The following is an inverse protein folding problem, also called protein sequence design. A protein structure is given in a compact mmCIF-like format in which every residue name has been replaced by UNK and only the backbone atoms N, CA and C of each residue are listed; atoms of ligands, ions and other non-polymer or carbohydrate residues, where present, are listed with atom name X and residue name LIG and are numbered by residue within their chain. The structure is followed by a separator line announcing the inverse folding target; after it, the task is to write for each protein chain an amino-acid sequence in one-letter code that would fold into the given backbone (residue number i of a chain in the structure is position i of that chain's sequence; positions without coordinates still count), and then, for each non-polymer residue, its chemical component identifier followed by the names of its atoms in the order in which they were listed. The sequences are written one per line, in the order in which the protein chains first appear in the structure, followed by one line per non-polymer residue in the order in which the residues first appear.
data_IF_018494602199
#
_entry.id   IF_018494602199
#
_cell.length_a   1.000
_cell.length_b   1.000
_cell.length_c   1.000
_cell.angle_alpha   90.00
_cell.angle_beta   90.00
_cell.angle_gamma   90.00
#
_symmetry.space_group_name_H-M   'P 1'
#
loop_
_entity.id
_entity.type
_entity.pdbx_description
1 polymer ?
#
# COMPACT_ATOMS: atom_id res chain seq x y z
N UNK A 1 10.32 18.39 -17.23
CA UNK A 1 10.62 18.66 -17.75
C UNK A 1 10.18 18.18 -19.03
N UNK A 2 9.06 17.87 -19.50
CA UNK A 2 8.59 16.75 -20.82
C UNK A 2 9.11 17.46 -21.68
N UNK A 3 10.23 17.26 -22.33
CA UNK A 3 9.87 17.64 -24.02
C UNK A 3 9.61 17.14 -24.65
N UNK A 4 9.84 15.58 -24.63
CA UNK A 4 9.09 14.76 -25.44
C UNK A 4 7.55 14.50 -25.88
N UNK A 5 6.67 15.23 -24.93
CA UNK A 5 5.77 15.15 -24.57
C UNK A 5 5.37 16.49 -25.59
N UNK A 6 6.09 17.59 -25.30
CA UNK A 6 5.85 18.51 -26.09
C UNK A 6 5.67 18.41 -27.74
N UNK A 7 7.31 17.71 -28.48
CA UNK A 7 7.56 17.06 -29.62
C UNK A 7 6.75 16.31 -30.40
N UNK A 8 6.17 15.31 -29.77
CA UNK A 8 5.21 14.24 -29.93
C UNK A 8 3.55 15.14 -30.05
N UNK A 9 3.34 15.35 -29.40
CA UNK A 9 1.68 16.28 -29.65
C UNK A 9 2.03 17.62 -31.03
N UNK A 10 3.02 18.59 -30.64
CA UNK A 10 3.10 18.93 -32.29
C UNK A 10 3.29 18.21 -33.29
N UNK A 11 3.45 16.65 -33.34
CA UNK A 11 3.47 15.93 -34.61
C UNK A 11 2.65 15.20 -34.60
N UNK A 12 1.71 15.38 -33.95
CA UNK A 12 0.33 14.76 -33.72
C UNK A 12 -0.56 15.59 -34.04
N UNK A 13 -0.51 16.75 -34.47
CA UNK A 13 -1.34 18.17 -35.06
C UNK A 13 -0.61 18.04 -35.90
N UNK A 14 0.39 17.93 -36.55
CA UNK A 14 0.63 17.82 -37.84
C UNK A 14 1.05 18.99 -38.36
N UNK A 15 2.22 19.73 -36.83
CA UNK A 15 2.57 20.93 -37.21
C UNK A 15 4.06 21.26 -37.40
N UNK A 16 4.18 21.97 -38.37
CA UNK A 16 5.91 22.45 -38.42
C UNK A 16 6.58 23.16 -37.23
N UNK A 17 7.54 23.32 -36.77
CA UNK A 17 8.14 24.45 -36.05
C UNK A 17 8.15 26.01 -36.45
N UNK A 18 8.07 26.12 -38.02
CA UNK A 18 7.52 27.31 -38.27
C UNK A 18 6.11 27.92 -38.30
N UNK A 19 5.17 26.67 -38.31
CA UNK A 19 3.58 26.82 -37.76
C UNK A 19 3.43 26.84 -36.67
N UNK A 20 4.00 25.84 -36.00
CA UNK A 20 4.05 26.05 -34.47
C UNK A 20 4.12 27.88 -33.57
N UNK A 21 5.21 27.87 -34.21
CA UNK A 21 5.69 29.23 -33.70
C UNK A 21 5.01 30.31 -34.44
N UNK A 22 4.36 30.52 -35.42
CA UNK A 22 3.69 31.71 -35.90
C UNK A 22 2.90 32.69 -35.23
N UNK A 23 2.54 33.76 -35.16
CA UNK A 23 2.19 34.61 -34.16
C UNK A 23 2.50 34.87 -32.43
N UNK A 24 3.48 33.81 -32.10
CA UNK A 24 3.91 33.34 -31.02
C UNK A 24 5.41 33.84 -30.62
N UNK A 25 6.21 33.03 -31.60
CA UNK A 25 7.99 33.54 -31.36
C UNK A 25 8.98 32.95 -32.77
N UNK A 26 9.77 32.90 -33.01
CA UNK A 26 10.57 32.26 -33.97
C UNK A 26 10.79 30.98 -33.87
N UNK A 27 10.67 30.36 -35.20
CA UNK A 27 10.76 28.70 -35.14
C UNK A 27 12.70 28.19 -34.92
N UNK A 28 13.05 29.16 -34.38
CA UNK A 28 14.59 28.73 -34.07
C UNK A 28 14.45 28.98 -33.02
N UNK A 29 13.38 29.38 -31.68
CA UNK A 29 13.58 29.44 -30.21
C UNK A 29 12.43 28.12 -30.40
N UNK A 30 11.27 27.61 -31.50
CA UNK A 30 11.35 26.35 -30.81
C UNK A 30 11.99 25.12 -30.96
N UNK A 31 13.04 25.66 -32.08
CA UNK A 31 13.99 24.11 -32.74
C UNK A 31 14.75 24.30 -31.29
N UNK A 32 15.62 25.48 -30.84
CA UNK A 32 16.16 25.65 -29.72
C UNK A 32 15.56 24.91 -28.52
N UNK A 33 14.63 25.24 -28.47
CA UNK A 33 13.28 24.09 -27.23
C UNK A 33 12.90 23.17 -27.20
N UNK A 34 13.16 22.23 -28.61
CA UNK A 34 12.81 21.37 -28.90
C UNK A 34 14.38 20.24 -28.67
N UNK A 35 15.34 20.62 -29.40
CA UNK A 35 16.69 20.20 -29.29
C UNK A 35 17.79 20.30 -28.03
N UNK A 36 17.82 21.47 -27.30
CA UNK A 36 18.66 21.71 -26.55
C UNK A 36 17.81 22.34 -24.73
N UNK A 37 16.92 22.09 -24.72
CA UNK A 37 16.10 22.30 -23.56
C UNK A 37 15.93 23.19 -23.48
N UNK A 38 16.28 24.16 -24.29
CA UNK A 38 16.83 25.53 -23.49
C UNK A 38 15.38 26.51 -23.44
N UNK A 39 15.79 26.71 -21.94
CA UNK A 39 14.27 27.87 -21.57
C UNK A 39 13.79 28.94 -21.87
N UNK A 40 12.64 29.18 -22.54
CA UNK A 40 12.03 30.05 -22.99
C UNK A 40 10.86 30.62 -21.95
N UNK A 41 10.45 31.85 -22.26
CA UNK A 41 9.60 32.42 -21.29
C UNK A 41 8.20 31.70 -21.21
N UNK A 42 8.15 31.73 -19.78
CA UNK A 42 6.57 31.06 -19.55
C UNK A 42 5.36 31.76 -19.84
N UNK A 43 5.53 33.13 -20.72
CA UNK A 43 4.36 33.83 -21.70
C UNK A 43 4.54 32.92 -22.53
N UNK A 44 5.53 33.02 -23.87
CA UNK A 44 5.75 32.07 -24.80
C UNK A 44 4.93 30.63 -24.55
N UNK A 45 5.83 29.82 -23.78
CA UNK A 45 5.81 28.55 -23.20
C UNK A 45 3.99 28.43 -23.03
N UNK A 46 3.49 28.92 -22.55
CA UNK A 46 2.19 29.03 -22.22
C UNK A 46 1.17 28.92 -23.64
N UNK A 47 1.38 30.05 -24.34
CA UNK A 47 0.65 30.24 -25.74
C UNK A 47 1.02 29.37 -26.44
N UNK A 48 2.66 28.45 -26.68
CA UNK A 48 2.56 27.44 -27.13
C UNK A 48 1.82 25.97 -26.78
N UNK A 49 1.68 26.18 -25.69
CA UNK A 49 0.73 25.05 -24.66
C UNK A 49 -0.73 25.06 -25.04
N UNK A 50 -1.50 26.04 -25.26
CA UNK A 50 -2.41 26.76 -25.83
C UNK A 50 -2.54 25.96 -27.35
N UNK A 51 -2.13 26.29 -28.27
CA UNK A 51 -1.92 25.84 -29.33
C UNK A 51 -1.66 24.88 -29.68
N UNK A 52 -1.12 23.33 -28.60
CA UNK A 52 -1.28 22.59 -28.79
C UNK A 52 -2.02 21.41 -28.07
N UNK A 53 -2.90 22.28 -27.05
CA UNK A 53 -4.38 21.62 -26.82
C UNK A 53 -3.52 20.62 -25.58
N UNK A 54 -1.90 21.22 -24.38
CA UNK A 54 -1.54 20.91 -23.47
C UNK A 54 -2.10 21.82 -22.57
N UNK A 55 -1.45 21.11 -20.98
CA UNK A 55 -1.14 22.09 -20.09
C UNK A 55 -0.22 22.16 -20.11
N UNK A 56 0.93 23.26 -19.37
CA UNK A 56 1.99 23.44 -18.45
C UNK A 56 2.41 22.56 -17.67
N UNK A 57 1.16 21.91 -17.05
CA UNK A 57 1.70 20.80 -16.21
C UNK A 57 2.11 19.10 -17.13
N UNK A 58 1.30 19.42 -18.07
CA UNK A 58 1.75 18.17 -18.80
C UNK A 58 3.44 18.08 -19.21
N UNK A 59 3.94 19.53 -19.86
CA UNK A 59 5.06 19.60 -19.89
C UNK A 59 6.30 19.96 -18.70
N UNK A 60 5.84 20.63 -17.32
CA UNK A 60 6.17 20.93 -16.30
C UNK A 60 5.34 20.65 -15.66
N UNK A 61 5.73 18.75 -14.99
CA UNK A 61 4.64 18.54 -14.06
C UNK A 61 4.68 19.36 -12.72
N UNK A 62 4.08 19.40 -11.89
CA UNK A 62 4.10 20.21 -11.00
C UNK A 62 4.63 19.04 -9.79
N UNK A 63 5.17 18.73 -9.10
CA UNK A 63 5.77 17.83 -8.64
C UNK A 63 4.24 17.35 -7.11
N UNK A 64 3.77 18.02 -7.06
CA UNK A 64 2.17 17.93 -6.53
C UNK A 64 1.29 17.08 -7.65
N UNK A 65 0.83 17.41 -8.75
CA UNK A 65 0.58 16.79 -9.69
C UNK A 65 1.04 15.00 -10.30
N UNK A 66 2.52 15.16 -9.74
CA UNK A 66 2.99 13.25 -10.02
C UNK A 66 2.35 12.91 -9.00
N UNK A 67 3.14 13.12 -7.46
CA UNK A 67 2.73 12.40 -6.34
C UNK A 67 1.17 12.46 -6.42
N UNK A 68 0.65 12.80 -6.95
CA UNK A 68 -1.03 13.22 -6.18
C UNK A 68 -1.70 11.38 -7.63
N UNK A 69 -0.90 11.67 -8.65
CA UNK A 69 -1.51 10.31 -9.37
C UNK A 69 -0.92 8.72 -8.55
N UNK A 70 0.23 9.20 -8.39
CA UNK A 70 0.83 7.78 -7.36
C UNK A 70 0.18 7.25 -6.08
N UNK A 71 -0.07 8.50 -5.42
CA UNK A 71 -1.03 8.23 -4.08
C UNK A 71 -1.96 7.53 -4.21
N UNK A 72 -3.10 7.94 -5.72
CA UNK A 72 -4.39 7.37 -5.92
C UNK A 72 -3.87 5.77 -6.29
N UNK A 73 -2.80 5.42 -7.41
CA UNK A 73 -2.13 4.03 -7.63
C UNK A 73 -1.85 3.65 -6.32
N UNK A 74 -1.22 3.95 -4.85
CA UNK A 74 -0.33 3.58 -4.46
C UNK A 74 -2.10 2.95 -3.22
N UNK A 75 -2.97 3.90 -3.61
CA UNK A 75 -4.31 3.74 -2.81
C UNK A 75 -4.70 2.18 -3.15
N UNK A 76 -4.97 1.84 -4.35
CA UNK A 76 -5.78 0.80 -4.87
C UNK A 76 -4.74 -0.15 -4.46
N UNK A 77 -3.46 0.21 -4.51
CA UNK A 77 -2.46 -1.30 -4.22
C UNK A 77 -2.58 -1.78 -2.92
N UNK A 78 -2.91 -1.00 -2.02
CA UNK A 78 -3.19 -0.97 -1.02
C UNK A 78 -4.31 -1.83 -0.42
N UNK A 79 -5.36 -1.36 -0.79
CA UNK A 79 -6.56 -1.96 -1.32
C UNK A 79 -6.40 -3.52 -1.40
N UNK A 80 -5.93 -4.14 -2.56
CA UNK A 80 -5.39 -5.33 -2.92
C UNK A 80 -4.63 -6.40 -2.23
N UNK A 81 -3.62 -5.29 -1.42
CA UNK A 81 -2.67 -5.85 -0.27
C UNK A 81 -3.77 -6.84 0.98
N UNK A 82 -4.93 -5.59 1.47
CA UNK A 82 -5.67 -5.67 2.28
C UNK A 82 -6.50 -7.00 2.17
N UNK A 83 -7.13 -7.03 0.76
CA UNK A 83 -8.03 -8.35 -0.08
C UNK A 83 -7.16 -9.20 -0.02
N UNK A 84 -6.23 -9.59 0.18
CA UNK A 84 -4.97 -10.78 -0.25
C UNK A 84 -4.75 -10.53 -1.75
N UNK A 85 -4.93 -9.66 -2.71
CA UNK A 85 -4.78 -9.73 -4.08
C UNK A 85 -3.40 -9.64 -4.25
N UNK A 86 -2.23 -10.01 -3.77
CA UNK A 86 -0.74 -9.89 -3.29
C UNK A 86 -0.29 -8.96 -4.80
N UNK A 87 -0.34 -10.23 -5.88
CA UNK A 87 -0.21 -9.86 -7.49
C UNK A 87 -0.77 -8.83 -7.66
N UNK A 88 -1.77 -8.48 -8.23
CA UNK A 88 -2.54 -7.24 -8.67
C UNK A 88 -1.45 -5.69 -7.61
N UNK A 89 -1.37 -6.17 -6.47
CA UNK A 89 -0.67 -5.13 -5.51
C UNK A 89 0.49 -4.47 -5.85
N UNK A 90 1.50 -6.01 -6.37
CA UNK A 90 2.56 -5.91 -7.15
C UNK A 90 2.49 -5.04 -8.32
N UNK A 91 1.64 -5.73 -9.43
CA UNK A 91 1.55 -5.29 -10.92
C UNK A 91 1.56 -3.16 -10.71
N UNK A 92 0.16 -2.86 -10.17
CA UNK A 92 0.53 -1.72 -9.96
C UNK A 92 1.73 -1.29 -9.26
N UNK A 93 2.27 -1.37 -8.57
CA UNK A 93 3.71 -1.40 -8.04
C UNK A 93 4.77 -0.87 -9.10
N UNK A 94 5.19 -2.15 -9.91
CA UNK A 94 6.05 -2.35 -10.79
C UNK A 94 5.32 -0.92 -11.94
N UNK A 95 4.31 -0.81 -12.83
CA UNK A 95 4.53 0.33 -13.04
C UNK A 95 4.19 1.56 -12.66
N UNK A 96 5.12 1.73 -11.12
CA UNK A 96 5.33 3.18 -10.77
C UNK A 96 6.82 3.67 -11.00
N UNK A 97 7.02 4.41 -11.26
CA UNK A 97 8.56 4.49 -11.47
C UNK A 97 9.33 5.50 -9.73
N UNK A 98 9.71 4.47 -9.17
CA UNK A 98 9.93 4.76 -7.60
C UNK A 98 10.60 6.17 -7.89
N UNK A 99 11.93 6.21 -9.00
CA UNK A 99 12.81 7.40 -8.96
C UNK A 99 12.27 9.12 -9.04
N UNK A 100 10.89 8.40 -9.58
CA UNK A 100 10.01 10.10 -9.87
C UNK A 100 9.34 10.23 -8.43
N UNK A 101 8.72 9.65 -7.61
CA UNK A 101 8.41 9.93 -6.61
C UNK A 101 9.27 11.00 -5.50
N UNK A 102 8.60 12.11 -5.51
CA UNK A 102 8.74 13.39 -4.65
C UNK A 102 9.35 12.87 -3.50
N UNK A 103 7.68 13.06 -2.80
CA UNK A 103 7.77 12.88 -1.60
C UNK A 103 8.11 11.57 -0.66
N UNK A 104 8.89 11.93 0.57
CA UNK A 104 9.38 10.50 1.08
C UNK A 104 8.11 9.54 1.43
N UNK A 105 7.10 10.40 2.56
CA UNK A 105 5.98 9.64 2.24
C UNK A 105 5.42 9.11 1.53
N UNK A 106 5.34 9.32 0.42
CA UNK A 106 4.90 8.43 -0.33
C UNK A 106 5.79 7.23 -1.18
N UNK A 107 7.18 7.36 -1.05
CA UNK A 107 7.77 6.37 -0.99
C UNK A 107 7.77 5.35 -0.09
N UNK A 108 8.20 5.79 1.38
CA UNK A 108 7.79 5.07 2.47
C UNK A 108 6.45 4.08 2.09
N UNK A 109 5.30 4.78 1.66
CA UNK A 109 4.33 3.78 1.10
C UNK A 109 4.32 2.64 0.26
N UNK A 110 5.15 3.11 -0.48
CA UNK A 110 5.30 2.55 -2.35
C UNK A 110 6.18 0.82 -1.48
N UNK A 111 7.55 1.54 -0.68
CA UNK A 111 8.03 0.73 0.30
C UNK A 111 7.26 -0.52 1.02
N UNK A 112 6.38 0.20 1.57
CA UNK A 112 5.64 -0.70 2.75
C UNK A 112 4.60 -1.89 1.79
N UNK A 113 4.31 -1.19 0.64
CA UNK A 113 3.02 -2.11 0.20
C UNK A 113 3.86 -2.85 -0.95
N UNK A 114 5.11 -3.06 -1.47
CA UNK A 114 6.06 -3.89 -2.09
C UNK A 114 6.48 -4.97 -0.96
N UNK A 115 7.18 -4.14 0.46
CA UNK A 115 7.89 -5.44 0.75
C UNK A 115 6.47 -5.98 1.76
N UNK A 116 5.42 -5.81 1.90
CA UNK A 116 4.17 -7.00 2.30
C UNK A 116 3.94 -7.84 1.49
N UNK A 117 3.81 -7.24 0.11
CA UNK A 117 2.99 -8.12 -1.28
C UNK A 117 3.73 -9.06 -1.53
N UNK A 118 5.38 -8.90 -1.64
CA UNK A 118 6.57 -9.87 -1.53
C UNK A 118 6.63 -10.71 -0.14
N UNK A 119 6.28 -10.20 1.03
CA UNK A 119 6.69 -11.07 2.32
C UNK A 119 5.72 -12.23 2.25
N UNK A 120 4.22 -11.43 1.47
CA UNK A 120 3.25 -12.41 1.85
C UNK A 120 2.79 -13.56 0.75
N UNK A 121 3.25 -13.07 -0.48
CA UNK A 121 3.18 -13.89 -1.58
C UNK A 121 4.38 -14.82 -1.73
N UNK A 122 5.28 -14.70 -0.56
CA UNK A 122 6.04 -15.62 -0.52
C UNK A 122 7.50 -15.54 -1.77
N UNK A 123 7.18 -14.51 -2.26
CA UNK A 123 8.35 -13.99 -3.27
C UNK A 123 9.45 -12.94 -3.37
N UNK A 124 10.28 -13.63 -2.65
CA UNK A 124 11.39 -12.89 -2.77
C UNK A 124 11.82 -12.12 -1.02
N UNK A 125 12.09 -13.03 0.04
CA UNK A 125 12.17 -12.58 1.11
C UNK A 125 13.07 -11.64 1.66
N UNK A 126 14.24 -11.28 0.45
CA UNK A 126 15.54 -10.90 0.76
C UNK A 126 14.88 -9.34 0.55
N UNK A 127 14.47 -9.29 -0.73
CA UNK A 127 13.83 -8.26 -1.18
C UNK A 127 12.95 -7.27 -0.81
N UNK A 128 12.09 -8.46 0.04
CA UNK A 128 10.91 -7.82 0.79
C UNK A 128 11.57 -7.03 2.05
N UNK A 129 12.77 -7.93 2.99
CA UNK A 129 13.33 -7.47 3.88
C UNK A 129 14.22 -5.84 3.57
N UNK A 130 14.78 -5.55 2.24
CA UNK A 130 15.22 -4.92 1.72
C UNK A 130 14.85 -3.55 1.54
N UNK A 131 13.24 -3.57 1.06
CA UNK A 131 12.02 -2.83 1.27
C UNK A 131 12.01 -2.26 2.93
N UNK A 132 11.89 -2.56 3.76
CA UNK A 132 11.88 -2.11 5.18
C UNK A 132 12.89 -1.99 5.82
N UNK A 133 14.19 -2.28 4.96
CA UNK A 133 15.62 -1.89 5.30
C UNK A 133 15.83 -0.44 5.16
N UNK A 134 15.28 0.14 3.89
CA UNK A 134 15.19 1.37 3.13
C UNK A 134 14.68 2.63 4.42
N UNK A 135 13.31 1.88 5.02
CA UNK A 135 12.68 2.85 5.57
C UNK A 135 13.39 2.98 6.86
N UNK A 136 13.32 1.55 7.50
CA UNK A 136 14.53 1.69 8.56
C UNK A 136 15.62 2.78 9.16
N UNK A 137 16.50 2.34 8.05
CA UNK A 137 17.85 3.08 7.96
C UNK A 137 18.41 3.83 6.70
N UNK A 138 16.54 4.66 6.21
CA UNK A 138 17.03 5.44 5.02
C UNK A 138 15.72 6.81 5.55
N UNK A 139 14.39 6.06 5.21
CA UNK A 139 13.50 7.46 4.95
C UNK A 139 13.01 7.69 6.49
N UNK A 140 12.67 7.01 7.44
CA UNK A 140 12.87 7.18 8.91
C UNK A 140 13.77 6.48 10.09
N UNK A 141 15.01 6.93 9.90
CA UNK A 141 16.45 6.05 10.31
C UNK A 141 15.72 6.57 12.29
N UNK A 142 15.26 7.35 12.95
CA UNK A 142 15.25 7.66 14.15
C UNK A 142 13.52 6.70 14.65
N UNK A 143 13.22 5.86 14.16
CA UNK A 143 11.97 5.11 13.75
C UNK A 143 10.85 5.88 14.61
N UNK A 144 10.41 7.05 14.02
CA UNK A 144 9.51 7.76 15.15
C UNK A 144 7.83 8.06 14.19
N UNK A 145 8.11 7.42 12.93
CA UNK A 145 6.99 7.25 12.42
C UNK A 145 5.72 6.18 12.15
N UNK A 146 4.90 5.89 11.83
CA UNK A 146 3.77 4.62 11.75
C UNK A 146 4.99 4.00 10.58
N UNK A 147 5.56 4.04 9.79
CA UNK A 147 6.39 3.45 8.95
C UNK A 147 7.41 2.77 9.13
N UNK A 148 8.55 3.02 10.49
CA UNK A 148 9.46 2.26 11.28
C UNK A 148 8.14 0.63 11.71
N UNK A 149 7.05 1.14 12.47
CA UNK A 149 6.37 0.40 12.99
C UNK A 149 5.83 -0.67 12.15
N UNK A 150 5.64 -0.29 11.31
CA UNK A 150 5.14 -1.28 9.95
C UNK A 150 6.58 -1.94 9.25
N UNK A 151 7.21 -1.25 9.29
CA UNK A 151 8.69 -2.15 8.22
C UNK A 151 8.79 -3.07 9.66
N UNK A 152 8.99 -2.89 10.87
CA UNK A 152 9.13 -4.17 11.67
C UNK A 152 7.62 -5.20 11.47
N UNK A 153 6.21 -4.67 12.23
CA UNK A 153 5.79 -6.16 10.96
C UNK A 153 5.83 -6.60 10.42
N UNK A 154 6.19 -5.66 9.53
CA UNK A 154 7.01 -6.74 7.79
C UNK A 154 7.96 -7.74 7.83
N UNK A 155 9.01 -6.75 8.78
CA UNK A 155 10.54 -7.95 8.82
C UNK A 155 9.74 -9.05 9.59
N UNK A 156 9.15 -8.91 10.82
CA UNK A 156 8.02 -10.06 11.36
C UNK A 156 7.60 -10.99 10.65
N UNK A 157 6.93 -10.36 9.37
CA UNK A 157 6.21 -11.44 8.50
C UNK A 157 7.28 -12.32 7.29
N UNK A 158 8.45 -11.26 7.38
CA UNK A 158 9.66 -11.92 6.62
C UNK A 158 10.08 -13.11 6.58
N UNK A 159 10.78 -12.87 8.35
CA UNK A 159 11.22 -14.02 9.01
C UNK A 159 10.08 -14.94 9.51
N UNK A 160 8.76 -14.78 9.30
CA UNK A 160 7.84 -15.76 9.55
C UNK A 160 8.41 -17.08 8.29
N UNK A 161 8.01 -16.55 6.94
CA UNK A 161 7.68 -16.95 6.00
C UNK A 161 9.17 -18.07 5.86
N UNK A 162 10.30 -17.42 6.31
CA UNK A 162 11.41 -18.88 6.14
C UNK A 162 11.47 -19.32 7.68
N UNK A 163 10.41 -19.32 8.59
CA UNK A 163 10.13 -20.45 9.14
C UNK A 163 11.37 -19.79 10.75
N UNK A 164 11.43 -18.85 10.79
CA UNK A 164 12.59 -17.90 11.91
C UNK A 164 11.65 -17.27 12.65
N UNK A 165 10.66 -18.18 13.47
CA UNK A 165 9.69 -17.69 14.49
C UNK A 165 10.67 -16.35 15.76
N UNK A 166 12.17 -17.10 15.94
CA UNK A 166 12.98 -16.13 17.23
C UNK A 166 12.72 -14.93 16.37
N UNK A 167 13.13 -14.60 14.99
CA UNK A 167 13.91 -13.28 14.64
C UNK A 167 12.22 -12.82 14.22
N UNK A 168 11.19 -13.42 14.16
CA UNK A 168 9.54 -12.71 13.85
C UNK A 168 9.36 -12.48 15.20
N UNK A 169 8.90 -12.97 16.24
CA UNK A 169 8.88 -12.54 17.38
C UNK A 169 9.73 -11.63 17.90
N UNK A 170 10.93 -11.46 17.66
CA UNK A 170 11.98 -10.43 18.00
C UNK A 170 11.69 -8.84 17.26
N UNK A 171 10.81 -8.85 16.18
CA UNK A 171 10.48 -7.41 15.36
C UNK A 171 8.78 -7.40 15.85
N UNK A 172 8.07 -8.50 16.07
CA UNK A 172 6.87 -8.31 16.26
C UNK A 172 6.24 -7.89 17.75
N UNK A 173 7.60 -7.99 18.21
CA UNK A 173 7.60 -7.39 19.81
C UNK A 173 7.86 -5.67 20.08
N UNK A 174 8.58 -5.56 18.94
CA UNK A 174 8.45 -3.97 19.05
C UNK A 174 7.32 -3.01 18.46
N UNK A 175 6.69 -3.58 18.09
CA UNK A 175 4.98 -2.95 17.55
C UNK A 175 4.44 -2.35 18.81
N UNK A 176 3.71 -3.24 19.67
CA UNK A 176 3.11 -2.53 20.77
C UNK A 176 3.52 -1.05 21.66
N UNK A 177 4.87 -1.69 21.94
CA UNK A 177 5.64 -0.79 22.33
C UNK A 177 5.35 0.55 21.21
N UNK A 178 5.75 0.76 20.57
CA UNK A 178 6.42 2.29 19.23
C UNK A 178 4.75 2.59 19.43
N UNK A 179 3.79 1.87 19.15
CA UNK A 179 2.16 2.60 18.84
C UNK A 179 1.54 3.17 19.82
N UNK A 180 1.99 2.63 21.22
CA UNK A 180 1.73 3.77 22.59
C UNK A 180 2.10 4.80 22.24
N UNK A 181 3.86 5.00 21.83
CA UNK A 181 4.49 5.89 22.28
C UNK A 181 4.24 7.07 21.50
N UNK A 182 3.81 6.88 19.93
CA UNK A 182 3.55 7.34 18.68
C UNK A 182 1.90 7.05 18.33
N UNK A 183 0.60 7.22 19.01
CA UNK A 183 -0.31 7.62 18.81
C UNK A 183 -0.85 8.25 17.08
N UNK A 184 -1.48 7.35 16.41
CA UNK A 184 -1.64 7.96 15.14
C UNK A 184 -3.53 8.61 15.37
N UNK A 185 -4.27 9.72 14.86
CA UNK A 185 -4.99 10.03 15.27
C UNK A 185 -5.76 10.38 13.35
N UNK A 186 -4.58 9.98 12.80
CA UNK A 186 -5.44 10.63 11.42
C UNK A 186 -6.11 8.94 11.00
N UNK A 187 -7.29 9.51 10.23
CA UNK A 187 -8.15 8.36 9.81
C UNK A 187 -7.77 7.53 8.25
N UNK A 188 -6.76 8.42 7.78
CA UNK A 188 -5.97 8.07 6.38
C UNK A 188 -4.82 7.01 6.79
N UNK A 189 -4.95 6.68 8.42
CA UNK A 189 -3.63 5.45 9.23
C UNK A 189 -4.67 4.53 9.77
N UNK A 190 -5.49 4.86 9.70
CA UNK A 190 -5.99 3.34 10.47
C UNK A 190 -5.85 2.58 10.01
N UNK A 191 -6.27 1.91 8.55
CA UNK A 191 -5.51 0.67 7.79
C UNK A 191 -4.18 0.29 8.27
N UNK A 192 -3.05 1.55 8.53
CA UNK A 192 -1.98 1.03 9.32
C UNK A 192 -1.74 0.42 10.33
N UNK A 193 -2.53 1.09 11.49
CA UNK A 193 -2.70 0.32 12.44
C UNK A 193 -3.33 -0.74 12.80
N UNK A 194 -4.35 -1.58 11.60
CA UNK A 194 -5.57 -2.73 11.42
C UNK A 194 -4.45 -3.50 11.22
N UNK A 195 -3.75 -3.46 9.67
CA UNK A 195 -2.74 -3.77 9.53
C UNK A 195 -1.92 -4.39 10.58
N UNK A 196 -0.88 -3.68 11.45
CA UNK A 196 0.05 -3.87 12.26
C UNK A 196 -0.91 -4.34 13.54
N UNK A 197 -1.84 -4.55 13.82
CA UNK A 197 -2.99 -5.12 14.96
C UNK A 197 -2.94 -6.53 14.20
N UNK A 198 -3.52 -6.71 13.26
CA UNK A 198 -4.25 -8.44 12.26
C UNK A 198 -2.63 -9.03 12.46
N UNK A 199 -1.71 -8.71 11.69
CA UNK A 199 -0.43 -9.50 11.20
C UNK A 199 0.60 -10.04 12.73
N UNK A 200 0.36 -8.76 13.84
CA UNK A 200 0.83 -9.15 14.69
C UNK A 200 0.05 -10.02 15.55
N UNK A 201 -1.34 -10.01 16.06
CA UNK A 201 -1.95 -10.61 16.57
C UNK A 201 -2.20 -12.22 15.70
N UNK A 202 -2.14 -12.18 14.51
CA UNK A 202 -2.11 -13.65 13.83
C UNK A 202 -0.71 -14.50 13.94
N UNK A 203 0.26 -13.96 14.18
CA UNK A 203 1.70 -14.10 14.53
C UNK A 203 1.79 -15.04 16.63
N UNK A 204 1.04 -14.11 17.02
CA UNK A 204 0.88 -14.75 18.51
C UNK A 204 -0.63 -15.56 18.53
N UNK A 205 -0.91 -16.14 17.63
CA UNK A 205 -2.12 -16.75 17.25
C UNK A 205 -0.91 -18.52 16.68
N UNK A 206 0.08 -18.39 15.94
CA UNK A 206 0.34 -19.29 15.58
C UNK A 206 1.49 -19.55 16.52
N UNK A 207 2.48 -19.21 17.88
CA UNK A 207 3.03 -19.50 18.30
C UNK A 207 2.21 -19.92 19.63
N UNK A 208 0.67 -20.26 19.47
CA UNK A 208 -0.19 -20.20 21.07
C UNK A 208 -0.09 -19.13 22.08
N UNK A 209 0.13 -18.16 21.76
CA UNK A 209 0.16 -16.86 23.00
C UNK A 209 -1.32 -16.58 22.04
N UNK A 210 -2.35 -17.03 22.39
CA UNK A 210 -3.90 -17.20 21.94
C UNK A 210 -4.43 -15.86 22.81
N UNK A 211 -3.69 -15.63 24.26
CA UNK A 211 -4.39 -14.32 24.83
C UNK A 211 -3.85 -13.26 24.37
N UNK A 212 -2.59 -12.69 23.77
CA UNK A 212 -1.66 -11.56 23.40
C UNK A 212 -2.89 -11.75 21.82
N UNK A 213 -3.10 -12.54 21.34
CA UNK A 213 -3.66 -12.83 20.13
C UNK A 213 -5.20 -11.52 19.83
N UNK A 214 -5.57 -12.85 20.76
CA UNK A 214 -7.14 -12.22 21.05
C UNK A 214 -7.20 -10.51 21.28
N UNK A 215 -6.30 -10.23 22.44
CA UNK A 215 -6.44 -8.75 22.91
C UNK A 215 -6.38 -7.83 21.53
N UNK A 216 -5.28 -8.37 20.70
CA UNK A 216 -4.91 -7.35 19.56
C UNK A 216 -5.77 -7.20 18.59
N UNK A 217 -6.97 -9.06 18.39
CA UNK A 217 -7.57 -8.94 17.41
C UNK A 217 -9.16 -8.20 17.76
N UNK A 218 -9.10 -8.43 19.15
CA UNK A 218 -10.33 -7.61 20.00
C UNK A 218 -10.43 -5.84 19.45
N UNK A 219 -9.11 -5.41 19.74
CA UNK A 219 -8.58 -3.93 19.52
C UNK A 219 -8.62 -3.60 17.95
N UNK A 220 -8.53 -4.27 17.31
CA UNK A 220 -8.27 -3.91 15.69
C UNK A 220 -10.10 -4.23 15.71
N UNK A 221 -11.05 -4.95 15.83
CA UNK A 221 -12.47 -5.00 15.63
C UNK A 221 -13.01 -3.43 16.18
N UNK A 222 -12.72 -3.10 17.24
CA UNK A 222 -12.90 -1.97 18.24
C UNK A 222 -12.69 -0.97 17.10
N UNK A 223 -11.31 -0.43 17.10
CA UNK A 223 -10.82 0.40 16.00
C UNK A 223 -11.59 0.30 14.92
N UNK A 224 -11.75 -0.58 13.98
CA UNK A 224 -12.69 -0.56 12.76
C UNK A 224 -14.23 0.05 12.86
N UNK A 225 -15.12 -0.36 14.28
CA UNK A 225 -16.35 -0.10 14.53
C UNK A 225 -16.25 1.25 14.50
N UNK A 226 -15.39 1.81 15.54
CA UNK A 226 -15.16 3.18 15.78
C UNK A 226 -15.19 4.13 14.75
N UNK A 227 -14.19 3.48 13.76
CA UNK A 227 -13.88 4.74 12.28
C UNK A 227 -14.74 3.85 11.16
N UNK A 228 -15.44 3.09 10.87
CA UNK A 228 -16.51 2.60 10.03
C UNK A 228 -15.70 1.80 8.97
N UNK A 229 -14.58 1.40 9.37
CA UNK A 229 -13.70 0.47 8.08
C UNK A 229 -14.33 -0.64 8.47
N UNK A 230 -14.35 -1.29 7.02
CA UNK A 230 -14.63 -3.41 7.53
C UNK A 230 -13.80 -3.84 7.24
N UNK A 231 -12.61 -3.77 6.22
CA UNK A 231 -11.59 -4.68 5.22
C UNK A 231 -11.46 -5.73 6.29
N UNK A 232 -10.53 -5.54 7.50
CA UNK A 232 -9.78 -6.31 8.22
C UNK A 232 -10.68 -7.12 9.66
N UNK A 233 -12.43 -6.74 9.66
CA UNK A 233 -12.94 -7.31 10.70
C UNK A 233 -13.23 -8.40 10.08
N UNK A 234 -13.73 -9.00 9.11
CA UNK A 234 -14.17 -10.75 8.15
C UNK A 234 -12.93 -11.51 8.68
N UNK A 235 -11.30 -10.87 8.35
CA UNK A 235 -9.98 -11.79 8.58
C UNK A 235 -9.84 -11.95 10.26
N UNK A 236 -10.07 -10.59 11.10
CA UNK A 236 -9.82 -10.85 12.52
C UNK A 236 -10.77 -11.47 13.06
N UNK A 237 -11.92 -11.88 13.00
CA UNK A 237 -13.16 -12.83 13.12
C UNK A 237 -12.80 -13.85 13.02
N UNK A 238 -12.57 -14.34 11.22
CA UNK A 238 -11.96 -15.43 11.13
C UNK A 238 -10.71 -16.17 11.84
N UNK A 239 -9.62 -15.02 12.55
CA UNK A 239 -8.67 -15.06 13.31
C UNK A 239 -9.02 -15.90 15.11
N UNK A 240 -9.83 -15.03 15.05
CA UNK A 240 -10.50 -15.23 16.83
C UNK A 240 -11.46 -16.59 16.59
N UNK A 241 -11.77 -17.22 15.66
CA UNK A 241 -12.55 -18.43 15.80
C UNK A 241 -12.00 -19.65 15.66
N UNK A 242 -10.18 -19.31 14.88
CA UNK A 242 -9.31 -20.18 14.63
C UNK A 242 -8.46 -20.14 16.14
N UNK A 243 -8.83 -19.12 16.89
CA UNK A 243 -7.78 -19.26 18.48
C UNK A 243 -8.94 -19.90 19.47
N UNK A 244 -10.24 -19.45 19.03
CA UNK A 244 -11.44 -20.51 20.19
C UNK A 244 -11.26 -21.81 20.14
N UNK A 245 -11.34 -22.05 18.49
CA UNK A 245 -11.51 -23.43 18.03
C UNK A 245 -10.19 -24.61 18.38
N UNK A 246 -8.78 -23.92 18.59
CA UNK A 246 -7.97 -24.35 18.87
C UNK A 246 -8.09 -24.86 20.61
N UNK A 247 -8.84 -23.97 21.17
CA UNK A 247 -8.74 -24.27 23.12
C UNK A 247 -9.72 -25.08 23.29
N UNK A 248 -10.95 -24.93 22.51
CA UNK A 248 -12.16 -25.37 22.74
C UNK A 248 -12.63 -26.09 21.78
N UNK A 249 -12.40 -26.34 20.71
CA UNK A 249 -13.16 -26.63 19.75
C UNK A 249 -14.78 -26.33 18.85
N UNK A 250 -15.35 -27.03 18.51
CA UNK A 250 -16.56 -26.26 17.83
C UNK A 250 -17.57 -26.18 18.68
N UNK A 251 -17.44 -24.78 18.85
CA UNK A 251 -18.74 -24.16 20.12
C UNK A 251 -19.71 -23.10 18.99
N UNK A 252 -20.68 -22.85 19.65
CA UNK A 252 -21.97 -21.92 19.27
C UNK A 252 -20.91 -20.27 18.74
N UNK A 253 -19.67 -20.53 19.92
CA UNK A 253 -19.01 -19.03 19.91
C UNK A 253 -18.17 -18.88 18.20
N UNK A 254 -17.35 -20.26 17.97
CA UNK A 254 -17.03 -20.30 16.70
C UNK A 254 -17.91 -19.96 15.60
N UNK A 255 -19.27 -20.72 15.98
CA UNK A 255 -20.28 -20.63 14.59
C UNK A 255 -20.66 -19.58 14.39
N UNK A 256 -21.02 -18.09 15.47
CA UNK A 256 -21.11 -17.05 15.11
C UNK A 256 -19.88 -16.43 14.68
N UNK A 257 -18.80 -16.71 15.03
CA UNK A 257 -17.49 -15.47 14.70
C UNK A 257 -17.33 -16.12 13.12
N UNK A 258 -17.55 -17.26 12.83
CA UNK A 258 -17.25 -17.72 11.37
C UNK A 258 -18.96 -16.76 10.48
N UNK A 259 -19.70 -16.82 10.37
CA UNK A 259 -21.22 -16.23 10.17
C UNK A 259 -20.90 -14.79 10.08
N UNK A 260 -20.08 -14.26 11.18
CA UNK A 260 -19.87 -12.77 11.09
C UNK A 260 -18.79 -12.53 10.38
N UNK A 261 -17.18 -13.40 10.26
CA UNK A 261 -16.34 -13.48 9.25
C UNK A 261 -16.72 -13.63 8.04
N UNK A 262 -17.95 -14.75 7.49
CA UNK A 262 -18.27 -14.88 6.21
C UNK A 262 -19.19 -13.47 5.54
N UNK A 263 -20.24 -12.97 6.56
CA UNK A 263 -20.72 -11.70 6.20
C UNK A 263 -19.72 -10.80 5.57
N UNK A 264 -18.63 -10.29 6.51
CA UNK A 264 -17.68 -9.29 6.21
C UNK A 264 -17.27 -9.97 4.88
N UNK A 265 -16.71 -10.77 4.90
CA UNK A 265 -15.93 -11.06 3.59
C UNK A 265 -16.94 -11.24 2.48
N UNK A 266 -17.82 -11.45 2.43
CA UNK A 266 -18.73 -11.10 0.95
C UNK A 266 -19.12 -9.71 0.77
N UNK A 267 -19.29 -8.97 1.91
CA UNK A 267 -19.16 -7.09 1.90
C UNK A 267 -18.00 -6.55 1.35
N UNK A 268 -16.53 -6.94 1.63
CA UNK A 268 -15.80 -6.52 1.38
C UNK A 268 -15.24 -7.06 -0.36
N UNK A 269 -16.21 -8.35 -0.39
CA UNK A 269 -15.65 -9.27 -1.87
C UNK A 269 -14.42 -10.00 -2.01
N UNK A 270 -14.69 -10.22 -0.72
CA UNK A 270 -12.66 -11.24 -0.67
C UNK A 270 -13.21 -12.48 -0.53
N UNK A 271 -13.15 -12.75 -2.17
CA UNK A 271 -13.00 -14.43 -2.30
C UNK A 271 -12.17 -15.59 -1.51
N UNK A 272 -10.78 -14.89 -1.69
CA UNK A 272 -9.88 -15.79 -1.22
C UNK A 272 -10.04 -16.31 0.77
N UNK A 273 -10.62 -15.25 1.26
CA UNK A 273 -11.10 -15.66 2.54
C UNK A 273 -12.68 -16.49 2.76
N UNK A 274 -13.31 -16.26 1.83
CA UNK A 274 -14.42 -17.00 1.84
C UNK A 274 -14.50 -18.57 1.48
N UNK A 275 -13.56 -18.65 0.42
CA UNK A 275 -12.92 -19.91 0.37
C UNK A 275 -11.90 -20.61 1.54
N UNK A 276 -11.42 -19.97 2.05
CA UNK A 276 -10.64 -19.78 3.60
C UNK A 276 -11.71 -20.42 4.54
N UNK A 277 -12.81 -19.79 4.87
CA UNK A 277 -13.88 -20.41 5.78
C UNK A 277 -14.56 -21.46 5.05
N UNK A 278 -14.68 -21.30 4.50
CA UNK A 278 -15.41 -22.73 3.65
C UNK A 278 -14.60 -23.82 4.04
N UNK A 279 -13.60 -24.20 3.84
CA UNK A 279 -12.40 -25.29 3.88
C UNK A 279 -12.64 -25.26 5.15
N UNK A 280 -12.19 -24.77 5.97
CA UNK A 280 -12.09 -24.89 7.73
C UNK A 280 -13.49 -24.91 7.81
N UNK A 281 -14.56 -24.89 7.63
CA UNK A 281 -16.01 -25.42 8.38
C UNK A 281 -15.83 -26.62 7.62
N UNK A 282 -16.17 -26.89 6.26
CA UNK A 282 -16.17 -28.50 6.11
C UNK A 282 -15.29 -29.55 6.75
N UNK A 283 -14.04 -29.08 7.04
CA UNK A 283 -13.17 -29.94 7.52
C UNK A 283 -13.46 -30.30 8.58
N UNK A 284 -14.06 -29.63 9.57
CA UNK A 284 -14.16 -29.74 11.09
C UNK A 284 -16.13 -29.93 11.18
N UNK A 285 -16.38 -30.37 10.30
CA UNK A 285 -18.29 -30.40 10.11
C UNK A 285 -18.85 -29.34 11.34
N UNK A 286 -18.46 -27.73 11.32
CA UNK A 286 -18.96 -27.14 11.09
C UNK A 286 -20.35 -26.52 10.47
N UNK A 287 -21.65 -26.66 11.22
CA UNK A 287 -22.67 -26.29 10.20
C UNK A 287 -22.66 -24.77 10.24
N UNK A 288 -23.23 -23.71 8.76
CA UNK A 288 -23.18 -22.74 8.27
C UNK A 288 -24.63 -22.59 8.70
#
# INVERSE_FOLDING_TARGET
MNITRFVERRKELGYSQSDLAKGICTQATISKFENNGKMISTKILSQLCQRLGISISEIFPNPIDTDSEVQHRLQTAEFDLITTEYDEAIAILQSINFETIINDTTKMTYLIIKGYGLALSNQGTDEAVFCFDQILNGYDEPHNTIYSQLAYVGLGIAYQQVKNLDKAQFYFAKMPKQLAEHPTDDVADVWKTLTMLFYTGSFYALIKDLKTSDSLLTSLIHLSSNRHVTFYVARAQFQLALNIFTDKGATSEVTALLRDAEAFARFNHNQNLLDKIQLFSHSNNISR
#
